data_IF_385886809893
#
_entry.id   IF_385886809893
#
_cell.length_a   1.000
_cell.length_b   1.000
_cell.length_c   1.000
_cell.angle_alpha   90.00
_cell.angle_beta   90.00
_cell.angle_gamma   90.00
#
_symmetry.space_group_name_H-M   'P 1'
#
loop_
_entity.id
_entity.type
_entity.pdbx_description
1 polymer ?
#
# COMPACT_ATOMS: atom_id res chain seq x y z
N UNK A 1 -3.09 7.02 5.70
CA UNK A 1 -1.12 7.55 5.12
C UNK A 1 -1.62 7.23 3.78
N UNK A 2 -1.18 7.89 2.10
CA UNK A 2 -0.69 7.62 0.85
C UNK A 2 -0.11 6.56 1.26
N UNK A 3 0.02 5.61 0.17
CA UNK A 3 1.02 4.25 -0.52
C UNK A 3 2.19 5.54 -0.28
N UNK A 4 2.83 6.48 -0.73
CA UNK A 4 3.52 7.01 -1.24
C UNK A 4 4.49 7.33 0.80
N UNK A 5 3.46 7.77 1.34
CA UNK A 5 3.95 8.00 3.18
C UNK A 5 4.10 6.40 3.68
N UNK A 6 4.17 5.47 3.10
CA UNK A 6 4.03 4.22 3.76
C UNK A 6 5.36 3.57 3.08
N UNK A 7 5.10 3.78 2.46
CA UNK A 7 6.45 2.98 1.96
C UNK A 7 7.78 3.40 1.72
N UNK A 8 8.03 4.92 1.98
CA UNK A 8 8.79 5.81 2.38
C UNK A 8 9.47 5.31 3.89
N UNK A 9 7.97 5.63 5.01
CA UNK A 9 8.24 5.21 6.28
C UNK A 9 8.42 4.09 6.67
N UNK A 10 8.06 2.99 5.78
CA UNK A 10 7.76 1.39 6.19
C UNK A 10 8.33 0.25 4.79
N UNK A 11 9.77 0.80 4.22
CA UNK A 11 9.95 -0.07 3.01
C UNK A 11 9.40 -1.57 2.70
N UNK A 12 9.59 -2.04 3.89
CA UNK A 12 9.28 -3.25 4.01
C UNK A 12 7.75 -4.04 3.64
N UNK A 13 6.84 -2.30 3.71
CA UNK A 13 5.39 -2.83 3.32
C UNK A 13 5.63 -2.81 1.17
N UNK A 14 6.93 -2.59 0.69
CA UNK A 14 6.55 -2.23 -0.88
C UNK A 14 6.49 -3.84 -1.34
N UNK A 15 6.75 -5.07 -0.79
CA UNK A 15 6.26 -5.91 -1.15
C UNK A 15 4.64 -6.69 -1.64
N UNK A 16 3.82 -5.92 -0.33
CA UNK A 16 2.23 -6.16 -0.35
C UNK A 16 1.82 -5.21 -1.21
N UNK A 17 2.06 -4.06 -1.52
CA UNK A 17 1.69 -3.30 -2.55
C UNK A 17 1.84 -4.17 -3.80
N UNK A 18 2.93 -4.55 -4.19
CA UNK A 18 3.82 -4.95 -5.33
C UNK A 18 2.45 -6.36 -5.24
N UNK A 19 2.37 -7.39 -4.42
CA UNK A 19 1.38 -8.15 -4.28
C UNK A 19 -0.22 -7.71 -5.07
N UNK A 20 -0.63 -6.64 -4.50
CA UNK A 20 -1.65 -5.73 -5.11
C UNK A 20 -2.05 -5.36 -6.75
N UNK A 21 -0.78 -5.63 -7.00
CA UNK A 21 -0.24 -5.53 -8.41
C UNK A 21 -0.08 -3.58 -8.67
N UNK A 22 0.33 -3.19 -8.39
CA UNK A 22 1.24 -1.76 -7.57
C UNK A 22 2.46 -1.58 -8.17
N UNK A 23 2.84 -2.20 -9.42
CA UNK A 23 3.93 -2.26 -9.81
C UNK A 23 5.02 -0.36 -10.05
N UNK A 24 3.79 0.43 -10.05
CA UNK A 24 4.78 1.41 -9.80
C UNK A 24 4.79 2.32 -8.64
N UNK A 25 5.28 2.27 -8.14
CA UNK A 25 5.54 2.62 -6.65
C UNK A 25 6.56 3.81 -6.33
N UNK A 26 7.28 4.19 -7.64
CA UNK A 26 8.17 5.32 -7.82
C UNK A 26 7.22 5.94 -8.42
N UNK A 27 6.00 6.06 -9.57
CA UNK A 27 5.67 6.97 -10.25
C UNK A 27 4.23 7.93 -9.28
N UNK A 28 3.76 9.24 -8.77
CA UNK A 28 3.68 10.36 -7.70
C UNK A 28 2.06 9.18 -7.89
N UNK A 29 1.63 9.70 -9.63
CA UNK A 29 0.45 8.95 -9.83
C UNK A 29 -0.38 7.91 -9.18
N UNK A 30 0.62 6.84 -9.39
CA UNK A 30 0.59 5.21 -8.69
C UNK A 30 0.12 5.43 -7.24
N UNK A 31 0.55 6.08 -6.49
CA UNK A 31 0.96 6.12 -4.81
C UNK A 31 0.04 7.41 -4.30
N UNK A 32 -0.39 8.11 -4.75
CA UNK A 32 -1.18 9.35 -4.23
C UNK A 32 -2.66 8.77 -3.52
N UNK A 33 -2.88 7.70 -4.45
CA UNK A 33 -4.06 7.25 -3.05
C UNK A 33 -3.43 6.41 -1.69
N UNK A 34 -5.01 6.57 -0.69
CA UNK A 34 -4.45 6.32 0.39
C UNK A 34 -4.56 4.21 0.11
N UNK A 35 -3.91 4.03 1.24
CA UNK A 35 -3.83 2.93 1.61
C UNK A 35 -5.30 1.70 1.26
N UNK A 36 -6.31 2.95 2.13
CA UNK A 36 -7.77 2.26 2.37
C UNK A 36 -8.49 2.63 0.57
N UNK A 37 -8.25 3.50 -0.30
CA UNK A 37 -8.76 3.95 -1.31
C UNK A 37 -8.17 2.33 -2.33
N UNK A 38 -7.02 2.13 -2.39
CA UNK A 38 -5.92 0.99 -3.35
C UNK A 38 -6.85 -0.21 -2.65
N UNK A 39 -7.08 -0.22 -1.40
CA UNK A 39 -7.74 -1.56 -0.88
C UNK A 39 -8.79 -2.12 -1.81
N UNK A 40 -10.12 -0.66 -1.90
CA UNK A 40 -11.52 -0.46 -2.88
C UNK A 40 -11.51 -0.65 -4.07
N UNK A 41 -10.26 0.08 -4.78
CA UNK A 41 -9.98 0.34 -6.27
C UNK A 41 -9.81 -1.37 -6.51
N UNK A 42 -8.98 -2.16 -5.46
CA UNK A 42 -8.00 -3.03 -6.29
C UNK A 42 -8.89 -4.21 -5.80
N UNK A 43 -10.09 -4.06 -4.85
CA UNK A 43 -10.96 -5.25 -4.85
C UNK A 43 -10.53 -6.17 -3.62
N UNK A 44 -9.90 -5.95 -2.96
CA UNK A 44 -9.25 -5.93 -1.18
C UNK A 44 -10.12 -5.19 0.02
N UNK A 45 -10.44 -6.22 0.93
CA UNK A 45 -10.51 -5.46 2.30
C UNK A 45 -9.51 -4.91 2.92
N UNK A 46 -10.25 -3.13 2.99
CA UNK A 46 -9.03 -2.51 3.56
C UNK A 46 -8.59 -2.70 5.10
N UNK A 47 -9.47 -3.35 5.70
CA UNK A 47 -8.92 -3.99 7.38
C UNK A 47 -7.84 -5.03 7.18
N UNK A 48 -8.19 -6.04 6.09
CA UNK A 48 -7.05 -7.12 5.89
C UNK A 48 -5.62 -6.61 5.81
N UNK A 49 -5.86 -5.80 4.60
CA UNK A 49 -4.58 -5.13 4.33
C UNK A 49 -3.96 -4.61 5.35
N UNK A 50 -4.63 -3.34 5.87
CA UNK A 50 -4.34 -2.59 7.30
C UNK A 50 -3.43 -3.54 8.15
N UNK A 51 -4.10 -4.37 8.28
CA UNK A 51 -3.41 -5.83 9.16
C UNK A 51 -2.13 -6.23 8.70
N UNK A 52 -1.65 -6.71 7.72
CA UNK A 52 -1.05 -7.47 6.65
C UNK A 52 -0.02 -6.22 6.63
N UNK A 53 -0.08 -4.76 6.37
CA UNK A 53 1.13 -4.04 6.50
C UNK A 53 1.99 -3.51 7.53
N UNK A 54 0.57 -3.69 9.13
CA UNK A 54 1.04 -3.49 10.02
C UNK A 54 1.77 -4.92 11.28
N UNK A 55 1.74 -5.79 10.28
CA UNK A 55 2.62 -7.35 10.78
C UNK A 55 3.35 -7.10 10.12
N UNK A 56 4.52 -5.89 9.00
CA UNK A 56 5.34 -5.96 8.72
C UNK A 56 5.84 -4.56 9.44
N UNK A 57 5.52 -3.64 9.31
CA UNK A 57 5.96 -1.97 9.63
C UNK A 57 6.67 -2.42 10.77
N UNK A 58 7.94 -2.01 11.03
CA UNK A 58 8.61 -1.97 11.76
C UNK A 58 9.52 -0.36 12.21
#
# INVERSE_FOLDING_TARGET
MTIAQVINRYPETIEIFLSLGIHCLGCPSATAETVREAALVHGRDPEELLKRLNEVAK
#
